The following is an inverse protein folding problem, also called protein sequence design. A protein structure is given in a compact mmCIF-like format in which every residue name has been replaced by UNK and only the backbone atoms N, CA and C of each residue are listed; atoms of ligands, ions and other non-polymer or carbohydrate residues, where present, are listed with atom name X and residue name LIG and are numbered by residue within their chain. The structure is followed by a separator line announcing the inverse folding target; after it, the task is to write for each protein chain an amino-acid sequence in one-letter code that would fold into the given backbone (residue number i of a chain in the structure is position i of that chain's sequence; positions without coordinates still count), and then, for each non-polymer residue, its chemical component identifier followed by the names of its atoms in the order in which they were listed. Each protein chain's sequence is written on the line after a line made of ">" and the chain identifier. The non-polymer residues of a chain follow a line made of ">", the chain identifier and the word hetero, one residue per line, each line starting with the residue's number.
data_IF_201704314162
#
_entry.id   IF_201704314162
#
_cell.length_a   1.000
_cell.length_b   1.000
_cell.length_c   1.000
_cell.angle_alpha   90.00
_cell.angle_beta   90.00
_cell.angle_gamma   90.00
#
_symmetry.space_group_name_H-M   'P 1'
#
loop_
_entity.id
_entity.type
_entity.pdbx_description
1 polymer ?
#
# COMPACT_ATOMS: atom_id res chain seq x y z
N UNK A 1 -17.62 17.53 -4.51
CA UNK A 1 -17.59 19.33 -4.78
C UNK A 1 -16.40 19.85 -3.75
N UNK A 2 -16.26 20.72 -4.36
CA UNK A 2 -15.44 21.72 -3.90
C UNK A 2 -14.88 23.24 -4.54
N UNK A 3 -15.41 24.27 -3.68
CA UNK A 3 -15.52 25.66 -3.83
C UNK A 3 -14.53 26.31 -4.40
N UNK A 4 -12.91 25.88 -4.17
CA UNK A 4 -11.97 26.54 -4.41
C UNK A 4 -11.49 26.10 -6.01
N UNK A 5 -12.38 25.54 -6.25
CA UNK A 5 -12.34 25.17 -8.08
C UNK A 5 -11.14 24.26 -8.59
N UNK A 6 -9.82 25.36 -8.57
CA UNK A 6 -8.52 24.77 -8.89
C UNK A 6 -7.61 24.36 -7.82
N UNK A 7 -6.73 23.29 -7.51
CA UNK A 7 -5.60 23.30 -7.10
C UNK A 7 -6.23 22.16 -5.39
N UNK A 8 -8.05 21.91 -5.63
CA UNK A 8 -8.38 20.76 -4.65
C UNK A 8 -7.93 19.72 -4.85
N UNK A 9 -8.49 18.88 -3.86
CA UNK A 9 -7.70 17.35 -3.76
C UNK A 9 -7.96 16.85 -2.32
N UNK A 10 -7.99 15.39 -1.82
CA UNK A 10 -7.91 15.08 -0.81
C UNK A 10 -6.19 14.35 -1.01
N UNK A 11 -6.55 13.95 0.51
CA UNK A 11 -5.58 12.89 1.26
C UNK A 11 -5.64 11.77 1.65
N UNK A 12 -5.09 10.35 1.21
CA UNK A 12 -5.86 8.96 1.62
C UNK A 12 -4.57 8.73 1.73
N UNK A 13 -4.78 7.95 3.38
CA UNK A 13 -3.67 6.88 4.15
C UNK A 13 -4.28 5.70 3.96
N UNK A 14 -3.33 4.54 3.44
CA UNK A 14 -3.35 3.13 3.36
C UNK A 14 -2.51 2.40 4.53
N UNK A 15 -2.34 1.60 4.39
CA UNK A 15 -1.26 0.31 5.32
C UNK A 15 0.03 -0.04 4.62
N UNK A 16 0.29 0.52 3.18
CA UNK A 16 1.16 0.79 2.28
C UNK A 16 0.58 0.16 0.80
N UNK A 17 0.27 0.49 -0.14
CA UNK A 17 -0.04 0.10 -1.62
C UNK A 17 1.08 0.50 -2.60
N UNK A 18 0.94 0.04 -3.32
CA UNK A 18 1.38 0.12 -4.93
C UNK A 18 0.52 0.75 -6.17
N UNK A 19 0.04 1.79 -5.68
CA UNK A 19 -0.71 2.91 -7.06
C UNK A 19 -0.17 3.00 -8.13
N UNK A 20 -0.72 2.17 -9.26
CA UNK A 20 -0.69 2.25 -10.48
C UNK A 20 -1.93 2.85 -11.36
N UNK A 21 -3.04 3.35 -10.60
CA UNK A 21 -3.95 3.97 -11.47
C UNK A 21 -5.15 4.82 -10.76
N UNK A 22 -5.55 5.95 -11.50
CA UNK A 22 -7.02 6.54 -10.58
C UNK A 22 -8.26 5.32 -11.09
N UNK A 23 -9.10 5.55 -10.41
CA UNK A 23 -10.28 5.46 -11.22
C UNK A 23 -11.38 6.36 -10.48
N UNK A 24 -11.95 7.16 -12.01
CA UNK A 24 -12.68 8.80 -10.89
C UNK A 24 -14.04 8.76 -11.98
N UNK A 25 -14.82 9.07 -11.31
CA UNK A 25 -16.24 8.84 -11.85
C UNK A 25 -16.96 9.90 -11.42
N UNK A 26 -17.38 10.81 -12.63
CA UNK A 26 -17.67 12.00 -12.97
C UNK A 26 -19.31 12.18 -12.08
N UNK A 27 -19.42 13.16 -11.04
CA UNK A 27 -20.41 13.22 -10.39
C UNK A 27 -21.99 14.08 -11.16
N UNK A 28 -22.97 14.56 -10.91
CA UNK A 28 -24.51 14.32 -11.18
C UNK A 28 -24.77 16.10 -11.93
N UNK A 29 -24.12 16.95 -11.56
CA UNK A 29 -24.28 18.33 -11.45
C UNK A 29 -23.46 19.21 -13.05
N UNK A 30 -22.65 19.47 -13.25
CA UNK A 30 -22.24 20.18 -14.53
C UNK A 30 -20.76 19.78 -15.07
N UNK A 31 -20.59 19.52 -16.64
CA UNK A 31 -19.68 18.71 -16.98
C UNK A 31 -18.51 19.85 -17.33
N UNK A 32 -18.81 21.53 -17.37
CA UNK A 32 -17.87 22.25 -16.98
C UNK A 32 -16.92 22.28 -15.41
N UNK A 33 -17.09 21.56 -14.79
CA UNK A 33 -16.66 21.40 -12.90
C UNK A 33 -15.63 20.08 -12.83
N UNK A 34 -16.48 19.26 -13.93
CA UNK A 34 -15.36 17.94 -13.43
C UNK A 34 -13.81 18.37 -13.57
N UNK A 35 -13.02 17.50 -13.04
CA UNK A 35 -11.56 17.63 -12.76
C UNK A 35 -11.00 17.38 -14.92
N UNK A 36 -10.23 18.41 -15.11
CA UNK A 36 -9.42 18.24 -16.36
C UNK A 36 -7.82 17.71 -16.09
N UNK A 37 -7.58 17.81 -14.99
CA UNK A 37 -5.84 17.28 -14.81
C UNK A 37 -5.47 16.96 -13.01
N UNK A 38 -4.87 15.64 -13.16
CA UNK A 38 -5.00 15.64 -11.57
C UNK A 38 -2.89 15.21 -11.62
N UNK A 39 -2.73 15.92 -9.85
CA UNK A 39 -1.08 15.34 -9.65
C UNK A 39 -1.59 14.16 -8.24
N UNK A 40 -0.97 12.94 -8.30
CA UNK A 40 -0.28 11.95 -7.71
C UNK A 40 0.53 12.37 -7.25
N UNK A 41 0.79 12.49 -5.56
CA UNK A 41 1.68 11.98 -5.01
C UNK A 41 2.09 11.02 -3.87
N UNK A 42 2.99 10.35 -3.47
CA UNK A 42 3.12 9.26 -2.41
C UNK A 42 4.20 9.83 -1.41
N UNK A 43 3.87 9.21 -0.04
CA UNK A 43 4.70 9.54 0.58
C UNK A 43 4.62 8.24 2.09
N UNK A 44 5.77 8.11 2.44
CA UNK A 44 6.02 6.59 3.65
C UNK A 44 5.74 7.29 4.84
N UNK A 45 6.20 8.58 4.89
CA UNK A 45 6.24 9.05 6.28
C UNK A 45 4.90 10.26 6.76
N UNK A 46 4.43 10.24 5.79
CA UNK A 46 2.65 11.23 5.94
C UNK A 46 3.11 12.50 5.74
N UNK A 47 4.78 12.90 5.58
CA UNK A 47 4.88 14.58 5.52
C UNK A 47 5.75 14.79 4.78
N UNK A 48 6.75 14.02 3.87
CA UNK A 48 7.25 13.93 2.55
C UNK A 48 6.32 13.40 1.45
N UNK A 49 5.91 14.39 0.43
CA UNK A 49 5.64 13.76 -1.26
C UNK A 49 6.23 13.94 -1.91
N UNK A 50 6.56 12.46 -2.50
CA UNK A 50 6.91 12.31 -4.12
C UNK A 50 5.99 12.24 -5.18
N UNK A 51 6.06 13.24 -6.04
CA UNK A 51 5.19 12.79 -7.02
C UNK A 51 5.56 11.59 -7.62
N UNK A 52 4.05 10.80 -8.00
CA UNK A 52 4.20 9.61 -9.03
C UNK A 52 3.60 10.02 -10.40
N UNK A 53 2.83 10.67 -10.13
CA UNK A 53 1.71 10.69 -11.64
C UNK A 53 1.26 11.87 -12.02
N UNK A 54 1.22 13.03 -12.77
CA UNK A 54 0.62 13.52 -13.12
C UNK A 54 0.02 13.86 -14.97
N UNK A 55 -0.92 14.89 -15.25
CA UNK A 55 -1.79 14.61 -16.32
C UNK A 55 -3.21 14.95 -16.56
N UNK A 56 -3.67 14.41 -17.87
CA UNK A 56 -5.03 15.04 -18.10
C UNK A 56 -6.37 13.62 -17.55
N UNK A 57 -7.29 14.49 -17.10
CA UNK A 57 -8.13 13.19 -16.68
C UNK A 57 -8.88 13.29 -17.97
N UNK A 58 -9.26 11.94 -18.59
CA UNK A 58 -10.30 11.57 -19.77
C UNK A 58 -11.78 12.48 -19.48
N UNK A 59 -11.97 13.21 -20.46
CA UNK A 59 -13.69 14.00 -20.91
C UNK A 59 -14.68 12.57 -20.50
N UNK A 60 -15.08 12.91 -19.66
CA UNK A 60 -16.53 12.25 -19.37
C UNK A 60 -17.25 12.40 -20.26
N UNK A 61 -18.02 10.90 -21.35
CA UNK A 61 -19.06 11.64 -22.14
C UNK A 61 -20.73 11.67 -21.34
N UNK A 62 -20.59 10.85 -20.24
CA UNK A 62 -21.63 11.28 -19.51
C UNK A 62 -21.79 11.42 -17.99
N UNK A 63 -22.63 11.62 -17.63
CA UNK A 63 -22.57 11.95 -15.71
C UNK A 63 -22.87 10.27 -15.04
N UNK A 64 -21.98 10.12 -13.86
CA UNK A 64 -21.73 9.12 -13.27
C UNK A 64 -20.62 8.18 -14.47
N UNK A 65 -20.14 8.52 -15.65
CA UNK A 65 -19.01 7.65 -16.39
C UNK A 65 -18.25 7.37 -15.63
N UNK A 66 -17.41 6.31 -15.19
CA UNK A 66 -16.23 6.18 -14.81
C UNK A 66 -14.81 6.56 -16.23
N UNK A 67 -13.91 7.15 -15.72
CA UNK A 67 -12.77 7.38 -16.56
C UNK A 67 -11.50 6.43 -15.70
N UNK A 68 -10.51 6.02 -16.28
CA UNK A 68 -9.70 5.36 -15.58
C UNK A 68 -8.64 5.83 -16.25
N UNK A 69 -7.46 5.81 -15.77
CA UNK A 69 -5.77 6.90 -15.81
C UNK A 69 -4.52 5.60 -15.39
N UNK A 70 -4.12 5.11 -15.98
CA UNK A 70 -2.83 4.09 -15.93
C UNK A 70 -1.54 5.10 -16.07
N UNK A 71 -0.55 4.30 -14.86
CA UNK A 71 0.80 5.50 -14.82
C UNK A 71 1.42 4.31 -14.00
N UNK A 72 2.73 4.07 -14.71
CA UNK A 72 4.37 3.19 -13.71
C UNK A 72 3.92 3.79 -12.45
N UNK A 73 4.23 2.72 -11.43
CA UNK A 73 4.77 3.19 -10.15
C UNK A 73 5.32 1.88 -9.59
N UNK A 74 6.16 1.67 -8.82
CA UNK A 74 6.67 0.40 -8.72
C UNK A 74 6.98 1.00 -6.79
N UNK A 75 6.75 2.23 -6.69
CA UNK A 75 7.06 1.90 -5.24
C UNK A 75 6.00 2.05 -4.01
N UNK A 76 6.03 1.49 -3.59
CA UNK A 76 4.97 1.92 -1.69
C UNK A 76 4.48 3.15 -1.35
N UNK A 77 3.63 3.20 -0.98
CA UNK A 77 3.37 4.56 -0.36
C UNK A 77 2.20 4.13 0.75
N UNK A 78 2.29 4.79 2.33
CA UNK A 78 1.63 4.79 2.81
C UNK A 78 0.26 5.87 2.71
N UNK A 79 0.69 6.83 2.34
CA UNK A 79 -0.26 8.23 1.93
C UNK A 79 0.01 8.74 0.95
N UNK A 80 -1.68 8.59 0.25
CA UNK A 80 -1.03 9.93 -1.18
C UNK A 80 -2.02 10.92 -1.10
N UNK A 81 -1.96 12.04 -2.06
CA UNK A 81 -2.50 12.80 -2.07
C UNK A 81 -2.58 13.17 -3.47
N UNK A 82 -3.73 13.30 -3.87
CA UNK A 82 -4.36 13.40 -5.05
C UNK A 82 -4.86 15.10 -5.28
N UNK A 83 -4.38 15.73 -6.20
CA UNK A 83 -4.65 16.85 -6.52
C UNK A 83 -5.16 17.34 -7.93
N UNK A 84 -6.54 18.17 -8.00
CA UNK A 84 -6.56 18.26 -9.56
C UNK A 84 -6.80 19.94 -9.75
N UNK A 85 -5.60 20.14 -10.20
CA UNK A 85 -5.22 21.66 -10.07
C UNK A 85 -6.27 22.24 -11.10
N UNK A 86 -7.37 21.56 -12.48
CA UNK A 86 -7.88 22.13 -13.06
C UNK A 86 -9.34 21.71 -13.64
N UNK A 87 -10.21 22.39 -13.74
CA UNK A 87 -11.68 21.93 -13.90
C UNK A 87 -11.69 22.32 -15.82
N UNK A 88 -12.45 21.50 -16.04
CA UNK A 88 -13.11 21.23 -17.92
C UNK A 88 -12.60 22.91 -18.26
N UNK A 89 -13.49 23.85 -17.79
CA UNK A 89 -13.73 25.00 -18.27
C UNK A 89 -14.21 26.06 -16.99
N UNK A 90 -12.47 27.08 -17.09
CA UNK A 90 -12.42 27.26 -15.82
C UNK A 90 -13.57 28.90 -15.36
N UNK A 91 -13.58 29.43 -16.68
CA UNK A 91 -14.50 30.26 -16.90
C UNK A 91 -16.06 30.45 -16.48
N UNK A 92 -16.52 29.15 -16.66
CA UNK A 92 -17.79 28.78 -16.39
C UNK A 92 -17.96 28.01 -15.13
N UNK A 93 -17.42 27.09 -14.80
CA UNK A 93 -17.08 26.67 -13.21
C UNK A 93 -17.27 27.60 -12.07
N UNK A 94 -17.77 27.01 -11.14
CA UNK A 94 -17.51 28.11 -9.72
C UNK A 94 -17.24 27.07 -8.60
N UNK A 95 -16.91 25.68 -9.21
CA UNK A 95 -16.40 24.53 -8.02
C UNK A 95 -15.92 23.47 -8.74
N UNK A 96 -15.04 22.39 -8.38
CA UNK A 96 -14.93 21.66 -8.72
C UNK A 96 -15.58 20.11 -8.34
N UNK A 97 -16.11 19.32 -9.14
CA UNK A 97 -16.99 17.81 -8.72
C UNK A 97 -16.36 16.62 -9.39
N UNK A 98 -16.20 16.05 -8.31
CA UNK A 98 -15.93 14.31 -8.67
C UNK A 98 -17.18 13.43 -8.01
N UNK A 99 -17.47 12.50 -8.35
CA UNK A 99 -18.23 11.37 -7.44
C UNK A 99 -17.70 10.24 -6.37
N UNK A 100 -16.76 9.60 -7.46
CA UNK A 100 -15.69 8.93 -6.16
C UNK A 100 -14.70 9.11 -6.95
N UNK A 101 -13.13 8.77 -6.23
CA UNK A 101 -12.23 8.75 -6.48
C UNK A 101 -11.45 7.39 -5.80
N UNK A 102 -10.50 6.34 -6.71
CA UNK A 102 -10.67 4.86 -6.64
C UNK A 102 -8.82 4.87 -6.46
N UNK A 103 -7.75 4.80 -6.07
CA UNK A 103 -6.63 4.37 -6.34
C UNK A 103 -6.60 2.30 -6.40
N UNK A 104 -6.67 2.43 -8.04
CA UNK A 104 -6.25 1.55 -8.36
C UNK A 104 -4.85 0.96 -8.25
N UNK A 105 -4.78 -0.61 -7.94
CA UNK A 105 -3.01 -0.87 -7.53
C UNK A 105 -3.33 -1.99 -6.73
N UNK A 106 -2.29 -2.22 -5.95
CA UNK A 106 -1.91 -3.42 -4.56
C UNK A 106 -1.72 -3.07 -3.40
N UNK A 107 -2.20 -3.93 -2.51
CA UNK A 107 -1.64 -4.04 -1.36
C UNK A 107 -0.28 -4.09 -1.54
N UNK A 108 0.97 -3.39 -1.09
CA UNK A 108 2.40 -3.70 -0.71
C UNK A 108 2.26 -4.71 0.02
N UNK A 109 3.61 -5.85 -0.15
CA UNK A 109 3.49 -7.44 0.59
C UNK A 109 4.05 -6.28 2.11
N UNK A 110 3.11 -6.41 2.79
CA UNK A 110 3.56 -6.15 4.37
C UNK A 110 4.20 -7.30 4.78
N UNK A 111 5.62 -6.85 4.28
CA UNK A 111 6.50 -7.83 5.26
C UNK A 111 7.35 -7.76 6.45
N UNK A 112 5.58 -8.82 6.90
CA UNK A 112 5.61 -8.90 8.52
C UNK A 112 6.68 -9.77 9.11
N UNK A 113 7.32 -9.34 10.04
CA UNK A 113 8.16 -10.07 10.78
C UNK A 113 7.71 -11.88 10.65
N UNK A 114 8.56 -12.68 10.40
CA UNK A 114 8.16 -13.98 9.84
C UNK A 114 7.41 -14.81 10.94
N UNK A 115 6.47 -15.56 10.77
CA UNK A 115 5.71 -16.09 11.29
C UNK A 115 6.69 -17.65 12.20
N UNK A 116 6.69 -17.54 13.41
CA UNK A 116 7.53 -18.68 14.11
C UNK A 116 6.11 -19.55 15.17
N UNK A 117 6.29 -20.42 15.02
CA UNK A 117 4.75 -21.50 16.06
C UNK A 117 5.65 -22.83 16.46
N UNK A 118 5.23 -23.23 17.53
CA UNK A 118 5.92 -24.42 18.14
C UNK A 118 4.78 -25.71 18.64
N UNK A 119 4.68 -26.81 18.40
CA UNK A 119 4.13 -27.60 18.91
C UNK A 119 4.79 -28.59 19.55
N UNK A 120 4.60 -29.23 20.79
CA UNK A 120 5.31 -30.34 21.83
C UNK A 120 4.52 -31.20 21.35
N UNK A 121 5.19 -32.25 20.52
CA UNK A 121 4.76 -33.68 20.10
C UNK A 121 4.50 -34.95 21.34
N UNK A 122 4.63 -34.36 22.33
CA UNK A 122 4.45 -35.53 23.61
C UNK A 122 5.26 -36.71 24.06
N UNK A 123 6.22 -36.83 22.75
CA UNK A 123 7.30 -37.87 22.39
C UNK A 123 8.49 -37.43 23.06
N UNK A 124 8.44 -36.25 23.65
CA UNK A 124 10.16 -35.29 24.05
C UNK A 124 10.78 -34.76 22.61
N UNK A 125 9.82 -34.64 21.85
CA UNK A 125 10.21 -33.75 20.66
C UNK A 125 9.22 -32.03 20.77
N UNK A 126 9.59 -31.05 19.93
CA UNK A 126 8.64 -29.93 19.42
C UNK A 126 8.65 -30.18 17.71
N UNK A 127 8.11 -29.59 17.26
CA UNK A 127 7.45 -29.19 16.17
C UNK A 127 7.75 -27.52 15.86
N UNK A 128 8.83 -27.02 15.00
CA UNK A 128 8.83 -25.55 14.92
C UNK A 128 8.60 -25.46 13.68
N UNK A 129 7.17 -24.52 13.56
CA UNK A 129 7.18 -24.12 11.99
C UNK A 129 7.69 -22.64 12.07
N UNK A 130 8.04 -22.80 10.62
CA UNK A 130 8.53 -20.32 10.23
C UNK A 130 8.69 -20.86 9.23
N UNK A 131 8.45 -19.15 8.91
CA UNK A 131 9.15 -18.68 7.50
C UNK A 131 10.47 -18.25 7.72
N UNK A 132 10.57 -18.36 5.60
CA UNK A 132 12.29 -18.14 5.97
C UNK A 132 13.28 -18.89 6.67
N UNK A 133 14.48 -18.72 7.24
CA UNK A 133 15.67 -19.04 7.65
C UNK A 133 14.99 -19.42 9.40
N UNK A 134 15.15 -20.10 9.71
CA UNK A 134 15.63 -20.40 11.34
C UNK A 134 16.90 -19.95 11.76
N UNK A 135 16.81 -19.15 12.98
CA UNK A 135 18.30 -19.16 13.21
C UNK A 135 18.79 -19.49 15.00
N UNK A 136 19.67 -20.21 15.64
CA UNK A 136 19.16 -20.27 16.45
C UNK A 136 20.55 -19.42 17.59
N UNK A 137 20.32 -19.58 19.28
CA UNK A 137 21.68 -19.14 19.62
C UNK A 137 21.79 -19.27 20.96
N UNK A 138 22.98 -19.10 21.52
CA UNK A 138 22.87 -20.13 23.00
C UNK A 138 22.02 -19.06 23.99
N UNK A 139 22.04 -17.46 23.52
CA UNK A 139 21.75 -16.00 24.27
C UNK A 139 20.76 -15.36 23.42
N UNK A 140 19.49 -14.79 24.20
CA UNK A 140 18.69 -14.41 23.54
C UNK A 140 19.33 -12.91 23.32
N UNK A 141 20.86 -12.87 23.21
CA UNK A 141 21.57 -11.65 22.50
C UNK A 141 22.37 -12.30 21.49
N UNK A 142 22.39 -13.39 21.16
CA UNK A 142 23.16 -13.74 20.32
C UNK A 142 24.45 -14.55 20.66
N UNK A 143 25.47 -14.82 19.82
CA UNK A 143 25.52 -15.01 18.60
C UNK A 143 24.29 -15.89 17.76
N UNK A 144 23.83 -15.66 16.72
CA UNK A 144 22.77 -16.16 16.00
C UNK A 144 23.38 -16.83 14.88
N UNK A 145 22.70 -17.64 14.56
CA UNK A 145 23.81 -19.01 13.33
C UNK A 145 22.32 -19.58 13.09
N UNK A 146 22.58 -19.71 11.62
CA UNK A 146 21.42 -20.44 10.47
C UNK A 146 21.43 -21.41 11.19
N UNK A 147 20.11 -22.20 10.93
CA UNK A 147 19.90 -23.59 10.64
C UNK A 147 19.76 -24.25 9.44
N UNK A 148 20.44 -24.76 9.12
CA UNK A 148 20.27 -25.31 7.59
C UNK A 148 19.39 -26.45 7.73
N UNK A 149 17.98 -26.25 7.96
CA UNK A 149 16.80 -26.76 7.56
C UNK A 149 15.22 -26.40 6.72
N UNK A 150 14.79 -27.08 6.82
CA UNK A 150 13.79 -26.63 6.27
C UNK A 150 12.12 -26.40 7.10
N UNK A 151 11.26 -25.76 7.08
CA UNK A 151 10.12 -25.56 7.70
C UNK A 151 8.60 -26.37 7.29
N UNK A 152 8.30 -27.27 7.97
CA UNK A 152 8.47 -27.60 9.81
C UNK A 152 9.28 -28.19 9.99
N UNK A 153 10.27 -27.90 10.81
CA UNK A 153 11.29 -28.86 11.45
C UNK A 153 11.20 -29.20 13.08
N UNK A 154 11.46 -30.79 13.21
CA UNK A 154 11.16 -31.26 14.52
C UNK A 154 12.83 -31.77 15.30
N UNK A 155 12.83 -30.62 16.63
CA UNK A 155 13.55 -30.94 17.30
C UNK A 155 13.54 -31.38 18.53
N UNK A 156 14.76 -32.40 18.95
CA UNK A 156 14.56 -33.01 20.34
C UNK A 156 14.68 -32.26 21.54
N UNK A 157 13.76 -32.54 22.56
CA UNK A 157 13.79 -31.54 23.41
C UNK A 157 14.91 -32.06 24.59
N UNK A 158 16.03 -33.30 24.52
CA UNK A 158 16.66 -33.39 25.33
C UNK A 158 17.97 -32.72 25.13
N UNK A 159 17.73 -32.03 24.43
CA UNK A 159 19.30 -31.06 24.12
C UNK A 159 19.21 -29.83 24.87
N UNK A 160 20.95 -28.78 25.23
CA UNK A 160 20.61 -27.57 25.89
C UNK A 160 19.36 -26.86 25.68
N UNK A 161 19.33 -25.72 26.09
CA UNK A 161 18.25 -24.89 25.86
C UNK A 161 18.69 -24.21 24.68
N UNK A 162 17.92 -23.87 23.35
CA UNK A 162 18.71 -23.05 22.31
C UNK A 162 17.71 -21.60 22.32
N UNK A 163 17.69 -20.72 22.02
CA UNK A 163 17.12 -19.59 21.96
C UNK A 163 16.74 -19.61 19.96
N UNK A 164 15.70 -19.27 19.37
CA UNK A 164 15.07 -19.70 18.03
C UNK A 164 14.34 -18.22 17.59
N UNK A 165 14.68 -18.06 16.20
CA UNK A 165 14.18 -16.97 15.82
C UNK A 165 13.64 -17.29 14.68
N UNK A 166 12.88 -16.94 13.62
CA UNK A 166 12.79 -16.72 12.03
C UNK A 166 13.14 -15.70 11.23
N UNK A 167 14.05 -15.55 10.31
CA UNK A 167 14.30 -14.60 9.43
C UNK A 167 13.83 -14.81 8.20
N UNK A 168 13.51 -13.36 7.86
CA UNK A 168 13.22 -13.57 6.09
C UNK A 168 14.81 -12.60 5.64
#
# INVERSE_FOLDING_TARGET
>A
MNFDKADTGLTIATAGSIVTGLGLTSANDAPERDPATFVLSGSVDGVNFTEIASGDVPAFGARFERQEVSFANDTAYNTYKLIFPTVVNPDAANSMQIAEVELLGVAAEVVGPPSLSYVINGDGTATVTFEGTLQQAASVNGPWVDVDAASPLTIPLDQDAAFVRAKK
#
